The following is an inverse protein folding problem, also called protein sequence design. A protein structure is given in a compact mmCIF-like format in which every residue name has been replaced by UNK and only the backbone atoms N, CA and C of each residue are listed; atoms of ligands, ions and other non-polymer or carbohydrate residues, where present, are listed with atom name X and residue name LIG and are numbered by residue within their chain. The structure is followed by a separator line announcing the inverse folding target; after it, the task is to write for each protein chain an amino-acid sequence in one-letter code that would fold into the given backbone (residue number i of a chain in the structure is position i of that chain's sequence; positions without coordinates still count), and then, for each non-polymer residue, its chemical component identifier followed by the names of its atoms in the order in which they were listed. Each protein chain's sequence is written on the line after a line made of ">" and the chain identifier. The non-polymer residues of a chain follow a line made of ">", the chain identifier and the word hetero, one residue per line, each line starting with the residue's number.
data_IF_442935915446
#
_entry.id   IF_442935915446
#
_cell.length_a   1.000
_cell.length_b   1.000
_cell.length_c   1.000
_cell.angle_alpha   90.00
_cell.angle_beta   90.00
_cell.angle_gamma   90.00
#
_symmetry.space_group_name_H-M   'P 1'
#
loop_
_entity.id
_entity.type
_entity.pdbx_description
1 polymer ?
#
# COMPACT_ATOMS: atom_id res chain seq x y z
N UNK A 1 21.19 6.59 -18.30
CA UNK A 1 21.88 7.46 -16.88
C UNK A 1 21.67 7.79 -16.19
N UNK A 2 20.48 9.00 -16.16
CA UNK A 2 19.79 9.82 -15.51
C UNK A 2 19.10 9.40 -13.76
N UNK A 3 18.38 8.10 -13.60
CA UNK A 3 17.68 7.48 -12.59
C UNK A 3 18.89 6.81 -11.76
N UNK A 4 20.15 6.23 -12.06
CA UNK A 4 21.01 5.59 -11.17
C UNK A 4 21.59 6.76 -10.06
N UNK A 5 21.74 7.95 -10.65
CA UNK A 5 21.87 9.27 -9.45
C UNK A 5 20.90 9.23 -8.32
N UNK A 6 19.64 8.83 -8.65
CA UNK A 6 18.78 9.10 -7.76
C UNK A 6 18.36 7.99 -6.89
N UNK A 7 18.65 6.74 -7.39
CA UNK A 7 18.72 5.43 -6.74
C UNK A 7 19.87 5.23 -5.75
N UNK A 8 21.12 5.95 -6.38
CA UNK A 8 22.16 6.25 -5.35
C UNK A 8 22.05 6.89 -4.61
N UNK A 9 21.82 8.43 -4.85
CA UNK A 9 21.05 9.54 -3.24
C UNK A 9 19.85 8.69 -2.76
N UNK A 10 19.48 7.90 -3.11
CA UNK A 10 18.24 7.61 -1.96
C UNK A 10 19.05 6.63 -1.12
N UNK A 11 19.79 5.45 -1.41
CA UNK A 11 20.61 4.68 -0.66
C UNK A 11 21.78 5.27 -0.02
N UNK A 12 22.10 6.62 -0.19
CA UNK A 12 22.82 7.45 0.46
C UNK A 12 22.48 8.36 1.40
N UNK A 13 21.46 8.59 1.27
CA UNK A 13 20.69 9.21 2.43
C UNK A 13 20.00 8.14 3.17
N UNK A 14 19.81 7.01 3.13
CA UNK A 14 19.41 6.04 4.27
C UNK A 14 20.74 5.13 4.61
N UNK A 15 21.68 5.79 3.75
CA UNK A 15 23.06 4.90 4.57
C UNK A 15 23.60 6.07 5.36
N UNK A 16 23.65 7.09 5.14
CA UNK A 16 24.39 8.12 6.47
C UNK A 16 22.83 8.21 7.68
N UNK A 17 21.93 7.00 7.26
CA UNK A 17 21.34 7.08 9.04
C UNK A 17 21.30 5.69 9.26
N UNK A 18 21.53 4.54 8.50
CA UNK A 18 21.59 3.43 9.08
C UNK A 18 22.87 2.59 7.94
N UNK A 19 24.15 2.26 7.91
CA UNK A 19 24.30 1.34 6.61
C UNK A 19 23.91 0.11 6.78
N UNK A 20 23.23 -0.31 7.85
CA UNK A 20 22.90 -2.00 7.44
C UNK A 20 21.32 -1.85 6.84
N UNK A 21 20.39 -0.69 7.01
CA UNK A 21 19.39 -0.74 6.23
C UNK A 21 19.46 -0.37 4.57
N UNK A 22 21.34 0.44 4.65
CA UNK A 22 20.96 1.13 3.24
C UNK A 22 21.40 -0.55 2.29
N UNK A 23 22.53 -1.49 2.99
CA UNK A 23 22.68 -2.44 2.65
C UNK A 23 21.53 -3.49 1.98
N UNK A 24 20.89 -3.56 3.05
CA UNK A 24 19.62 -4.76 2.96
C UNK A 24 18.68 -3.98 1.49
N UNK A 25 18.70 -2.51 1.81
CA UNK A 25 17.97 -2.22 0.66
C UNK A 25 18.48 -2.28 -0.81
N UNK A 26 20.29 -1.92 -1.05
CA UNK A 26 20.90 -2.61 -1.97
C UNK A 26 20.65 -3.91 -2.42
N UNK A 27 20.58 -4.95 -1.40
CA UNK A 27 19.89 -6.41 -1.83
C UNK A 27 18.64 -6.79 -2.35
N UNK A 28 17.97 -5.88 -1.62
CA UNK A 28 16.46 -5.92 -2.40
C UNK A 28 16.48 -5.43 -3.81
N UNK A 29 17.14 -4.01 -4.36
CA UNK A 29 17.36 -3.38 -5.70
C UNK A 29 18.10 -4.86 -6.77
N UNK A 30 19.10 -5.67 -5.94
CA UNK A 30 19.35 -6.41 -6.90
C UNK A 30 18.58 -7.60 -7.01
N UNK A 31 18.07 -8.38 -6.01
CA UNK A 31 16.56 -9.23 -6.25
C UNK A 31 15.58 -8.60 -7.51
N UNK A 32 14.91 -7.15 -7.19
CA UNK A 32 14.21 -6.42 -8.03
C UNK A 32 14.93 -6.79 -9.41
N UNK A 33 15.96 -6.60 -9.91
CA UNK A 33 16.56 -6.24 -10.73
C UNK A 33 16.59 -7.83 -11.81
N UNK A 34 17.55 -8.60 -10.88
CA UNK A 34 16.59 -9.67 -11.13
C UNK A 34 15.53 -10.74 -11.92
N UNK A 35 14.28 -10.09 -11.28
CA UNK A 35 12.87 -10.32 -11.64
C UNK A 35 12.55 -9.35 -12.65
N UNK A 36 13.06 -8.25 -12.95
CA UNK A 36 12.67 -7.71 -13.92
C UNK A 36 13.66 -8.44 -15.36
N UNK A 37 14.93 -8.94 -15.25
CA UNK A 37 15.39 -9.82 -16.25
C UNK A 37 14.51 -11.10 -16.39
N UNK A 38 14.52 -11.50 -15.31
CA UNK A 38 13.42 -12.97 -15.58
C UNK A 38 12.43 -12.21 -16.60
N UNK A 39 11.30 -11.22 -16.03
CA UNK A 39 10.14 -11.09 -16.72
C UNK A 39 10.68 -10.22 -18.56
N UNK A 40 11.86 -9.68 -18.36
CA UNK A 40 12.14 -9.24 -19.77
C UNK A 40 12.22 -10.49 -20.82
N UNK A 41 13.34 -11.79 -20.18
CA UNK A 41 13.02 -12.75 -20.75
C UNK A 41 11.34 -13.54 -20.94
N UNK A 42 10.36 -13.53 -19.86
CA UNK A 42 9.37 -13.63 -20.46
C UNK A 42 8.78 -13.21 -21.40
N UNK A 43 8.71 -11.75 -21.54
CA UNK A 43 7.72 -10.54 -22.56
C UNK A 43 8.86 -11.08 -23.95
N UNK A 44 9.96 -11.06 -24.12
CA UNK A 44 10.49 -11.80 -25.55
C UNK A 44 10.23 -13.03 -25.48
N UNK A 45 10.06 -13.77 -24.88
CA UNK A 45 10.27 -15.10 -25.63
C UNK A 45 8.48 -16.05 -25.50
N UNK A 46 7.54 -14.92 -24.82
CA UNK A 46 6.03 -15.27 -24.42
C UNK A 46 5.25 -14.40 -25.36
N UNK A 47 5.60 -12.74 -25.64
CA UNK A 47 4.61 -12.13 -26.19
C UNK A 47 3.54 -11.72 -24.99
N UNK A 48 3.85 -11.62 -24.00
CA UNK A 48 3.29 -10.99 -22.69
C UNK A 48 3.41 -9.30 -22.57
N UNK A 49 2.52 -9.08 -22.21
CA UNK A 49 2.64 -7.17 -21.79
C UNK A 49 3.48 -7.08 -21.06
N UNK A 50 4.17 -6.14 -21.55
CA UNK A 50 5.75 -5.58 -20.92
C UNK A 50 4.73 -5.00 -19.72
N UNK A 51 3.75 -3.79 -19.95
CA UNK A 51 3.46 -3.65 -19.17
C UNK A 51 2.13 -4.04 -18.57
N UNK A 52 2.45 -4.80 -17.37
CA UNK A 52 1.23 -5.44 -16.35
C UNK A 52 0.67 -4.47 -15.68
N UNK A 53 -0.26 -3.62 -16.18
CA UNK A 53 -1.25 -2.78 -15.64
C UNK A 53 -2.53 -2.50 -15.97
N UNK A 54 -3.66 -2.47 -15.24
CA UNK A 54 -4.70 -1.51 -16.34
C UNK A 54 -4.35 0.05 -16.58
N UNK A 55 -3.02 0.43 -15.46
CA UNK A 55 -3.06 1.70 -16.06
C UNK A 55 -1.95 1.99 -17.22
N UNK A 56 -1.70 0.82 -17.63
CA UNK A 56 -1.02 1.19 -19.62
C UNK A 56 -2.00 1.88 -20.42
N UNK A 57 -3.00 2.25 -20.14
CA UNK A 57 -3.86 3.02 -20.71
C UNK A 57 -3.29 4.56 -20.61
N UNK A 58 -2.52 4.72 -19.49
CA UNK A 58 -1.94 6.06 -19.49
C UNK A 58 -0.65 6.33 -19.88
N UNK A 59 0.02 5.04 -20.58
CA UNK A 59 0.91 4.87 -21.77
C UNK A 59 0.64 4.81 -22.58
N UNK A 60 -0.35 4.10 -22.97
CA UNK A 60 -0.62 4.16 -24.70
C UNK A 60 -1.48 5.22 -25.11
N UNK A 61 -1.64 6.19 -24.13
CA UNK A 61 -2.75 7.52 -24.91
C UNK A 61 -4.10 6.73 -25.48
N UNK A 62 -4.69 5.85 -24.80
CA UNK A 62 -5.88 5.32 -25.31
C UNK A 62 -6.77 6.48 -24.78
N UNK A 63 -8.03 6.57 -24.79
CA UNK A 63 -9.00 7.85 -24.63
C UNK A 63 -9.32 8.06 -23.07
N UNK A 64 -8.40 8.78 -22.39
CA UNK A 64 -8.52 8.75 -21.32
C UNK A 64 -9.28 10.11 -20.94
N UNK A 65 -10.34 9.88 -20.51
CA UNK A 65 -10.88 11.14 -19.78
C UNK A 65 -10.31 12.16 -18.90
N UNK A 66 -10.84 13.49 -19.28
CA UNK A 66 -10.15 14.57 -18.83
C UNK A 66 -9.92 14.53 -16.81
N UNK A 67 -10.92 13.88 -16.30
CA UNK A 67 -11.18 13.73 -15.10
C UNK A 67 -10.17 12.77 -14.60
N UNK A 68 -10.35 11.58 -15.63
CA UNK A 68 -8.84 10.51 -15.14
C UNK A 68 -7.74 10.85 -14.95
N UNK A 69 -7.00 12.03 -15.87
CA UNK A 69 -6.21 12.60 -16.00
C UNK A 69 -5.62 13.42 -14.40
N UNK A 70 -6.71 14.31 -14.20
CA UNK A 70 -6.88 15.12 -13.18
C UNK A 70 -6.54 14.21 -11.99
N UNK A 71 -7.15 13.50 -11.81
CA UNK A 71 -7.12 12.54 -10.46
C UNK A 71 -5.48 12.07 -9.89
N UNK A 72 -5.33 11.81 -11.58
CA UNK A 72 -3.97 11.20 -11.34
C UNK A 72 -2.92 11.79 -11.94
N UNK A 73 -2.88 13.88 -11.67
CA UNK A 73 -2.32 14.33 -12.37
C UNK A 73 -0.76 14.26 -12.20
N UNK A 74 -0.25 13.88 -11.01
CA UNK A 74 1.50 13.69 -10.69
C UNK A 74 1.93 12.54 -11.17
N UNK A 75 0.92 11.23 -11.40
CA UNK A 75 1.13 10.05 -12.30
C UNK A 75 1.38 10.13 -13.48
N UNK A 76 0.08 11.06 -13.54
CA UNK A 76 0.28 11.11 -15.81
C UNK A 76 1.12 12.13 -15.93
N UNK A 77 1.78 12.55 -15.20
CA UNK A 77 2.55 13.97 -15.55
C UNK A 77 4.23 12.80 -15.92
N UNK A 78 4.63 11.90 -14.71
CA UNK A 78 5.43 11.16 -14.58
C UNK A 78 5.49 10.28 -15.82
N UNK A 79 4.13 9.84 -16.13
CA UNK A 79 4.19 9.04 -17.27
C UNK A 79 4.50 9.45 -18.40
N UNK A 80 4.19 10.72 -18.76
CA UNK A 80 4.05 11.72 -19.83
C UNK A 80 5.94 11.83 -19.91
N UNK A 81 6.27 12.67 -19.01
CA UNK A 81 8.06 12.28 -18.88
C UNK A 81 8.77 11.16 -19.39
N UNK A 82 8.51 9.92 -18.46
CA UNK A 82 8.95 8.55 -19.08
C UNK A 82 8.61 8.70 -20.26
N UNK A 83 7.47 8.71 -20.89
CA UNK A 83 7.53 8.38 -22.50
C UNK A 83 8.33 9.24 -23.20
N UNK A 84 8.65 10.90 -22.71
CA UNK A 84 9.21 11.51 -23.93
C UNK A 84 10.37 11.41 -23.78
N UNK A 85 11.68 10.46 -23.21
CA UNK A 85 12.56 10.03 -23.03
C UNK A 85 12.89 8.89 -24.07
N UNK A 86 13.42 8.72 -25.45
CA UNK A 86 13.36 7.99 -26.57
C UNK A 86 14.08 6.92 -26.17
N UNK A 87 14.28 6.04 -24.90
CA UNK A 87 14.72 5.07 -24.47
C UNK A 87 13.18 4.00 -24.42
N UNK A 88 13.81 2.59 -25.08
CA UNK A 88 13.10 1.79 -24.97
C UNK A 88 11.80 1.58 -23.92
N UNK A 89 10.36 1.68 -24.48
CA UNK A 89 9.49 2.57 -23.60
C UNK A 89 8.85 2.25 -22.34
N UNK A 90 8.77 0.66 -21.83
CA UNK A 90 9.17 -0.24 -21.67
C UNK A 90 9.84 -0.18 -20.07
N UNK A 91 11.24 -0.07 -20.32
CA UNK A 91 12.44 -0.53 -19.50
C UNK A 91 12.37 0.67 -18.47
N UNK A 92 12.10 1.77 -18.47
CA UNK A 92 12.78 2.85 -17.64
C UNK A 92 11.70 3.11 -17.00
N UNK A 93 10.37 2.95 -17.73
CA UNK A 93 8.94 3.36 -16.75
C UNK A 93 9.16 2.27 -15.64
N UNK A 94 9.49 1.01 -15.71
CA UNK A 94 9.90 -0.07 -14.76
C UNK A 94 11.23 0.27 -13.63
N UNK A 95 12.17 0.96 -13.62
CA UNK A 95 13.56 1.95 -13.25
C UNK A 95 12.91 2.33 -12.62
N UNK A 96 11.54 3.55 -12.48
CA UNK A 96 11.60 4.97 -11.36
C UNK A 96 11.31 4.56 -10.42
N UNK A 97 10.59 3.21 -10.38
CA UNK A 97 10.29 3.13 -9.32
C UNK A 97 10.93 2.27 -8.18
N UNK A 98 12.31 2.24 -8.55
CA UNK A 98 13.33 1.38 -7.42
C UNK A 98 13.69 2.61 -6.73
N UNK A 99 13.59 3.64 -6.76
CA UNK A 99 14.08 4.82 -6.17
C UNK A 99 13.05 4.80 -4.59
N UNK A 100 12.32 3.96 -4.77
CA UNK A 100 11.00 3.98 -3.40
C UNK A 100 11.82 2.56 -2.51
N UNK A 101 12.50 1.89 -2.73
CA UNK A 101 12.85 0.80 -2.09
C UNK A 101 13.63 1.53 -0.41
N UNK A 102 14.20 2.14 -0.95
CA UNK A 102 15.25 2.26 0.17
C UNK A 102 14.80 3.10 1.46
N UNK A 103 13.66 3.88 1.07
CA UNK A 103 12.44 4.55 2.08
C UNK A 103 11.49 4.01 2.26
N UNK A 104 11.06 2.85 1.61
CA UNK A 104 10.25 1.56 2.15
C UNK A 104 10.72 0.69 3.23
N UNK A 105 11.92 0.78 3.07
CA UNK A 105 13.02 -0.48 3.57
C UNK A 105 13.18 0.33 5.05
N UNK A 106 13.67 1.17 5.24
CA UNK A 106 13.86 2.45 6.27
C UNK A 106 12.50 2.41 6.74
N UNK A 107 11.55 2.86 6.30
CA UNK A 107 10.06 3.50 7.01
C UNK A 107 9.48 2.10 7.78
N UNK A 108 9.80 0.99 7.25
CA UNK A 108 9.61 -0.47 7.90
C UNK A 108 10.18 -0.68 8.87
N UNK A 109 11.17 -0.05 9.22
CA UNK A 109 12.44 -1.26 10.33
C UNK A 109 11.99 0.77 11.27
N UNK A 110 12.12 1.53 10.94
CA UNK A 110 11.64 2.85 12.26
C UNK A 110 10.39 2.64 12.52
N UNK A 111 8.78 2.37 11.77
CA UNK A 111 7.82 2.02 12.87
C UNK A 111 7.96 0.96 13.35
N UNK A 112 8.54 0.07 13.25
CA UNK A 112 8.19 -1.44 14.42
C UNK A 112 9.70 -1.46 15.02
N UNK A 113 10.37 -0.36 14.83
CA UNK A 113 11.92 -0.20 15.73
C UNK A 113 12.10 -1.97 15.62
N UNK A 114 12.48 -2.66 14.72
CA UNK A 114 13.07 -3.81 14.93
C UNK A 114 13.82 -4.34 13.56
N UNK A 115 14.73 -4.81 13.57
CA UNK A 115 15.57 -5.30 12.40
C UNK A 115 14.84 -6.44 11.37
N UNK A 116 14.35 -7.06 12.43
CA UNK A 116 13.38 -8.05 11.38
C UNK A 116 12.23 -7.66 10.80
N UNK A 117 10.99 -6.36 11.05
CA UNK A 117 10.80 -6.03 9.67
C UNK A 117 11.51 -5.94 8.23
N UNK A 118 12.39 -5.51 8.41
CA UNK A 118 13.37 -5.59 7.07
C UNK A 118 12.62 -6.53 6.17
N UNK A 119 13.06 -8.12 6.68
CA UNK A 119 12.49 -8.99 5.99
C UNK A 119 10.77 -9.27 5.53
N UNK A 120 10.05 -8.54 5.72
CA UNK A 120 8.61 -8.13 5.82
C UNK A 120 8.76 -8.26 3.67
N UNK A 121 9.28 -7.53 2.88
CA UNK A 121 9.24 -7.78 1.84
C UNK A 121 9.93 -9.26 1.01
N UNK A 122 10.73 -9.34 1.96
CA UNK A 122 11.19 -11.28 1.21
C UNK A 122 10.33 -11.82 1.49
N UNK A 123 9.28 -11.99 2.25
CA UNK A 123 8.27 -13.07 3.21
C UNK A 123 6.93 -12.49 2.45
N UNK A 124 6.87 -11.26 1.61
CA UNK A 124 5.71 -11.19 0.79
C UNK A 124 6.59 -10.24 -0.51
N UNK A 125 6.84 -11.14 -1.21
CA UNK A 125 7.78 -10.84 -2.39
C UNK A 125 6.82 -10.28 -3.64
N UNK A 126 5.51 -10.28 -3.48
CA UNK A 126 4.74 -8.95 -4.09
C UNK A 126 4.90 -7.93 -3.91
N UNK A 127 5.65 -7.48 -2.68
CA UNK A 127 5.70 -6.16 -2.55
C UNK A 127 6.73 -5.23 -3.39
N UNK A 128 7.81 -6.81 -2.96
CA UNK A 128 8.73 -5.98 -4.15
C UNK A 128 8.31 -5.81 -5.95
N UNK A 129 8.03 -6.97 -5.94
CA UNK A 129 7.51 -7.12 -7.09
C UNK A 129 6.84 -5.94 -7.79
N UNK A 130 5.44 -5.17 -7.02
CA UNK A 130 5.23 -3.69 -7.44
C UNK A 130 5.92 -2.47 -7.42
N UNK A 131 7.52 -2.64 -7.08
CA UNK A 131 8.13 -1.83 -7.23
C UNK A 131 8.77 -1.73 -8.78
N UNK A 132 8.04 -2.71 -9.55
CA UNK A 132 9.11 -2.90 -11.00
C UNK A 132 7.49 -2.64 -11.95
N UNK A 133 6.34 -2.75 -11.20
CA UNK A 133 5.26 -2.64 -11.92
C UNK A 133 5.23 -1.32 -12.21
N UNK A 134 5.13 -0.80 -13.09
CA UNK A 134 4.17 1.10 -13.69
C UNK A 134 3.48 1.45 -12.53
N UNK A 135 3.39 1.14 -11.72
CA UNK A 135 2.13 1.32 -10.71
C UNK A 135 2.15 2.11 -9.87
N UNK A 136 1.11 3.12 -9.30
CA UNK A 136 1.37 4.05 -8.05
C UNK A 136 1.37 3.68 -6.88
N UNK A 137 0.23 2.36 -6.73
CA UNK A 137 0.58 1.95 -5.79
C UNK A 137 1.67 1.91 -4.32
N UNK A 138 2.55 1.41 -5.01
CA UNK A 138 4.10 1.11 -3.75
C UNK A 138 4.33 2.45 -3.66
N UNK A 139 4.73 3.67 -4.24
CA UNK A 139 4.75 5.23 -4.07
C UNK A 139 3.15 5.51 -2.93
N UNK A 140 2.46 5.44 -3.04
CA UNK A 140 0.99 5.55 -2.54
C UNK A 140 1.27 5.12 -1.25
N UNK A 141 1.45 3.93 -0.88
CA UNK A 141 1.74 3.17 0.35
C UNK A 141 3.32 3.53 0.78
N UNK A 142 4.30 3.68 0.68
CA UNK A 142 5.24 4.22 0.57
C UNK A 142 5.09 5.45 1.47
N UNK A 143 4.61 6.64 0.92
CA UNK A 143 4.12 8.16 1.00
C UNK A 143 3.08 8.17 2.66
N UNK A 144 2.78 6.82 2.28
CA UNK A 144 1.97 7.06 3.42
C UNK A 144 2.18 6.55 4.98
N UNK A 145 3.33 5.53 4.77
CA UNK A 145 4.12 5.32 5.63
C UNK A 145 5.09 5.82 6.39
N UNK A 146 5.77 6.69 5.01
CA UNK A 146 6.42 8.40 5.46
C UNK A 146 5.99 9.17 6.58
N UNK A 147 4.26 9.24 5.82
CA UNK A 147 4.10 10.21 6.63
C UNK A 147 3.07 10.25 7.66
N UNK A 148 2.61 8.54 8.21
CA UNK A 148 2.46 8.14 9.52
C UNK A 148 3.64 8.54 10.56
N UNK A 149 5.20 7.65 10.03
CA UNK A 149 6.29 7.99 10.72
C UNK A 149 6.13 9.41 11.04
N UNK A 150 6.47 10.05 9.82
CA UNK A 150 7.04 11.51 9.85
C UNK A 150 6.00 12.65 11.08
N UNK A 151 4.77 12.57 10.98
CA UNK A 151 3.77 12.47 12.04
C UNK A 151 3.87 12.30 13.65
N UNK A 152 4.35 11.16 13.84
CA UNK A 152 3.95 10.41 15.09
C UNK A 152 5.76 10.30 15.83
N UNK A 153 6.93 9.94 15.18
CA UNK A 153 7.74 9.62 15.37
C UNK A 153 8.87 10.47 15.07
N UNK A 154 8.76 11.41 13.57
CA UNK A 154 10.22 11.67 13.43
C UNK A 154 10.12 13.32 14.02
N UNK A 155 11.72 13.37 14.45
CA UNK A 155 12.00 14.57 15.43
C UNK A 155 12.42 15.92 14.50
N UNK A 156 12.79 15.39 13.17
CA UNK A 156 14.26 16.39 12.30
C UNK A 156 13.70 17.34 12.04
N UNK A 157 14.25 18.35 12.11
CA UNK A 157 13.85 19.95 11.32
C UNK A 157 13.26 20.05 10.13
N UNK A 158 13.34 18.70 8.90
CA UNK A 158 12.70 18.55 7.98
C UNK A 158 11.17 18.23 8.24
N UNK A 159 11.12 17.90 9.02
CA UNK A 159 9.86 17.10 9.52
C UNK A 159 8.29 17.68 8.96
N UNK A 160 8.37 18.81 8.76
CA UNK A 160 7.60 19.51 8.43
C UNK A 160 7.17 19.61 6.63
N UNK A 161 8.63 19.49 6.19
CA UNK A 161 8.72 19.64 4.68
C UNK A 161 8.61 18.15 4.25
N UNK A 162 8.84 17.31 4.96
CA UNK A 162 8.75 15.83 4.78
C UNK A 162 7.23 15.33 4.56
N UNK A 163 6.28 16.13 5.48
CA UNK A 163 5.03 15.60 5.32
C UNK A 163 4.15 16.49 4.58
N UNK A 164 4.60 17.91 4.01
CA UNK A 164 4.04 17.99 3.07
C UNK A 164 4.54 17.85 1.82
N UNK A 165 5.25 17.52 1.64
CA UNK A 165 6.04 16.81 0.13
C UNK A 165 5.48 14.59 0.19
N UNK A 166 4.61 14.52 1.49
CA UNK A 166 3.90 13.18 1.56
C UNK A 166 2.71 13.23 0.88
N UNK A 167 2.15 14.88 1.33
CA UNK A 167 0.65 15.01 0.94
C UNK A 167 0.50 15.49 -0.43
N UNK A 168 1.51 16.03 -0.75
CA UNK A 168 1.45 16.08 -1.96
C UNK A 168 1.39 15.48 -2.85
N UNK A 169 2.55 14.16 -2.95
CA UNK A 169 2.18 12.90 -3.88
C UNK A 169 1.91 11.79 -3.29
N UNK A 170 1.14 11.77 -2.54
CA UNK A 170 -0.47 11.02 -1.84
C UNK A 170 -1.59 11.48 -2.66
N UNK A 171 -1.61 12.98 -2.90
CA UNK A 171 -3.00 13.83 -3.64
C UNK A 171 -2.68 14.01 -4.96
N UNK A 172 -1.47 13.75 -5.45
CA UNK A 172 -1.35 13.84 -6.79
C UNK A 172 -1.43 12.57 -7.48
N UNK A 173 -0.95 11.36 -6.71
CA UNK A 173 -1.30 10.36 -6.91
C UNK A 173 -2.57 9.72 -7.10
N UNK A 174 -2.99 9.86 -5.60
CA UNK A 174 -4.72 9.03 -5.08
C UNK A 174 -5.30 10.02 -4.13
N UNK A 175 -5.78 11.26 -4.39
CA UNK A 175 -6.70 12.19 -2.92
C UNK A 175 -7.32 11.35 -1.91
N UNK A 176 -8.13 10.11 -2.27
CA UNK A 176 -9.01 9.61 -1.10
C UNK A 176 -8.01 9.00 -0.06
N UNK A 177 -6.50 8.52 -0.39
CA UNK A 177 -5.72 8.17 0.78
C UNK A 177 -5.44 8.88 1.49
N UNK A 178 -5.28 10.08 1.39
CA UNK A 178 -5.18 10.95 2.64
C UNK A 178 -6.47 11.27 3.37
N UNK A 179 -7.65 11.05 2.67
CA UNK A 179 -8.82 10.66 3.93
C UNK A 179 -8.65 9.61 4.88
N UNK A 180 -8.06 8.51 4.19
CA UNK A 180 -7.84 7.52 5.06
C UNK A 180 -6.90 7.24 6.11
N UNK A 181 -5.60 8.07 5.96
CA UNK A 181 -4.80 8.50 7.25
C UNK A 181 -5.13 9.76 7.73
N UNK A 182 -6.04 10.56 7.44
CA UNK A 182 -6.16 11.80 8.00
C UNK A 182 -7.56 10.91 9.70
N UNK A 183 -8.22 9.64 8.58
CA UNK A 183 -8.97 8.95 9.42
C UNK A 183 -8.20 8.42 10.95
N UNK A 184 -6.79 7.89 10.43
CA UNK A 184 -6.53 6.78 11.17
C UNK A 184 -5.55 7.63 12.02
N UNK A 185 -5.20 8.64 11.76
CA UNK A 185 -4.61 9.83 12.76
C UNK A 185 -5.90 10.20 13.59
N UNK A 186 -6.73 10.49 13.29
CA UNK A 186 -7.70 11.03 13.80
C UNK A 186 -8.21 10.12 15.51
N UNK A 187 -8.37 8.85 14.63
CA UNK A 187 -8.49 7.28 15.18
C UNK A 187 -7.78 7.43 16.42
N UNK A 188 -6.00 7.61 16.24
CA UNK A 188 -5.37 7.50 17.35
C UNK A 188 -5.27 8.64 18.48
N UNK A 189 -5.45 9.99 18.13
CA UNK A 189 -6.35 11.04 18.87
C UNK A 189 -7.12 10.79 19.87
N UNK A 190 -8.53 10.38 19.42
CA UNK A 190 -9.63 9.53 20.31
C UNK A 190 -9.28 8.60 20.75
N UNK A 191 -8.87 7.44 20.60
CA UNK A 191 -8.47 6.68 21.44
C UNK A 191 -7.38 7.12 22.79
N UNK A 192 -6.50 7.94 22.22
CA UNK A 192 -5.79 8.62 23.16
C UNK A 192 -6.58 9.07 24.14
N UNK A 193 -7.42 9.71 23.82
CA UNK A 193 -8.31 11.17 24.72
C UNK A 193 -9.08 9.69 25.92
N UNK A 194 -9.89 8.91 25.09
CA UNK A 194 -10.73 7.95 26.20
C UNK A 194 -9.68 7.10 27.17
N UNK A 195 -8.59 7.19 26.37
CA UNK A 195 -7.39 5.65 27.41
C UNK A 195 -7.04 6.63 28.34
N UNK A 196 -6.11 7.68 28.26
CA UNK A 196 -5.95 8.35 29.05
C UNK A 196 -6.73 9.75 30.01
N UNK A 197 -7.30 10.18 29.79
CA UNK A 197 -8.03 11.00 30.52
C UNK A 197 -7.26 12.58 30.92
N UNK A 198 -6.05 12.88 29.25
CA UNK A 198 -5.48 13.60 29.54
C UNK A 198 -6.09 15.43 28.78
N UNK A 199 -6.70 16.05 29.31
CA UNK A 199 -7.17 17.77 29.41
C UNK A 199 -6.22 18.57 29.38
N UNK A 200 -6.56 19.75 28.19
CA UNK A 200 -5.51 20.65 28.22
C UNK A 200 -4.95 21.21 26.96
N UNK A 201 -3.74 21.02 26.67
CA UNK A 201 -3.26 21.10 25.38
C UNK A 201 -2.77 20.33 24.22
N UNK A 202 -3.52 19.22 24.43
CA UNK A 202 -4.08 18.40 23.58
C UNK A 202 -4.79 18.42 22.45
N UNK A 203 -6.02 18.93 22.99
CA UNK A 203 -6.96 19.16 21.79
C UNK A 203 -6.41 20.68 20.38
N UNK A 204 -5.67 21.25 21.10
CA UNK A 204 -4.98 22.70 20.47
C UNK A 204 -3.83 21.92 19.21
N UNK A 205 -3.17 21.19 20.00
CA UNK A 205 -2.06 20.67 19.18
C UNK A 205 -2.46 19.85 17.71
N UNK A 206 -3.55 19.01 18.38
CA UNK A 206 -4.44 18.16 17.54
C UNK A 206 -5.46 18.80 16.03
N UNK A 207 -5.80 20.32 17.07
CA UNK A 207 -6.57 21.12 16.59
C UNK A 207 -5.63 21.44 14.85
N UNK A 208 -4.79 22.00 15.58
CA UNK A 208 -3.69 22.68 14.54
C UNK A 208 -3.13 22.25 13.37
N UNK A 209 -2.76 20.19 13.17
CA UNK A 209 -2.37 19.68 12.53
C UNK A 209 -3.50 19.28 11.63
N UNK A 210 -4.86 19.07 12.19
CA UNK A 210 -6.14 18.92 11.43
C UNK A 210 -6.32 19.63 10.65
N UNK A 211 -6.08 20.93 11.42
CA UNK A 211 -6.51 22.23 10.18
C UNK A 211 -5.63 22.29 9.12
N UNK A 212 -4.07 22.17 9.42
CA UNK A 212 -3.03 22.59 8.29
C UNK A 212 -3.87 21.01 7.33
N UNK A 213 -4.11 20.28 8.46
CA UNK A 213 -4.55 19.32 7.02
C UNK A 213 -5.77 19.34 6.25
N UNK A 214 -6.79 20.02 6.49
CA UNK A 214 -8.10 19.73 6.50
C UNK A 214 -7.71 21.63 5.71
N UNK A 215 -7.35 21.94 5.56
CA UNK A 215 -7.50 23.37 4.79
C UNK A 215 -6.36 22.83 3.22
N UNK A 216 -5.41 21.87 3.30
CA UNK A 216 -4.65 21.04 2.96
C UNK A 216 -5.88 20.01 1.82
N UNK A 217 -6.71 19.72 2.26
CA UNK A 217 -8.27 19.29 1.74
C UNK A 217 -9.24 19.96 1.36
N UNK A 218 -9.12 21.14 2.08
CA UNK A 218 -10.30 22.12 1.43
C UNK A 218 -10.07 22.36 0.54
N UNK A 219 -8.73 23.08 -0.09
CA UNK A 219 -7.88 23.31 -0.90
C UNK A 219 -8.01 21.89 -2.07
N UNK A 220 -8.25 20.75 -1.97
CA UNK A 220 -8.43 19.40 -3.03
C UNK A 220 -9.81 19.03 -2.89
N UNK A 221 -10.34 19.08 -1.92
CA UNK A 221 -12.26 18.74 -1.90
C UNK A 221 -12.72 19.69 -3.31
N UNK A 222 -12.29 20.89 -3.25
CA UNK A 222 -12.67 21.72 -4.50
C UNK A 222 -12.12 21.70 -5.78
N UNK A 223 -11.38 20.64 -6.04
CA UNK A 223 -10.76 19.97 -6.91
C UNK A 223 -11.19 18.69 -7.64
N UNK A 224 -11.57 17.95 -6.41
CA UNK A 224 -11.97 16.86 -6.82
C UNK A 224 -13.57 16.26 -6.60
N UNK A 225 -14.10 17.42 -6.36
CA UNK A 225 -15.81 17.11 -6.02
C UNK A 225 -16.71 15.98 -6.46
N UNK A 226 -16.30 16.31 -8.62
CA UNK A 226 -16.72 15.33 -9.68
C UNK A 226 -16.26 13.82 -8.73
N UNK A 227 -15.14 13.30 -8.24
CA UNK A 227 -14.95 11.93 -7.95
C UNK A 227 -15.87 11.45 -6.79
N UNK A 228 -15.60 11.90 -5.71
CA UNK A 228 -16.46 12.00 -4.65
C UNK A 228 -17.96 11.29 -5.03
N UNK A 229 -18.28 12.29 -5.70
CA UNK A 229 -19.93 11.93 -6.39
C UNK A 229 -19.43 10.50 -7.30
N UNK A 230 -18.81 10.04 -7.77
CA UNK A 230 -17.98 9.39 -8.67
C UNK A 230 -18.35 7.76 -7.85
N UNK A 231 -17.74 8.10 -6.66
CA UNK A 231 -17.21 6.69 -5.54
C UNK A 231 -18.65 6.53 -4.80
N UNK A 232 -19.53 8.06 -4.59
CA UNK A 232 -20.82 7.78 -4.08
C UNK A 232 -22.20 7.41 -5.15
N UNK A 233 -21.79 7.88 -6.24
CA UNK A 233 -22.48 6.75 -7.55
C UNK A 233 -22.20 5.54 -7.44
N UNK A 234 -21.05 5.07 -7.60
CA UNK A 234 -20.67 3.35 -7.51
C UNK A 234 -20.99 2.88 -6.11
N UNK A 235 -21.07 3.50 -5.03
CA UNK A 235 -21.31 2.92 -4.02
C UNK A 235 -22.78 2.62 -4.43
N UNK A 236 -23.71 3.99 -4.62
CA UNK A 236 -25.09 3.83 -4.71
C UNK A 236 -25.80 2.97 -6.05
N UNK A 237 -24.93 2.90 -6.42
CA UNK A 237 -25.16 1.77 -7.86
C UNK A 237 -25.01 0.30 -7.52
N UNK A 238 -23.85 0.18 -6.62
CA UNK A 238 -23.61 -1.33 -5.61
C UNK A 238 -24.62 -1.53 -4.84
N UNK A 239 -25.12 -0.35 -4.18
CA UNK A 239 -26.79 -0.44 -3.11
C UNK A 239 -27.71 -0.41 -3.51
N UNK A 240 -28.11 -0.35 -5.49
CA UNK A 240 -29.26 0.21 -6.13
C UNK A 240 -29.25 -1.39 -6.74
N UNK A 241 -28.49 -1.99 -7.21
CA UNK A 241 -28.11 -3.00 -8.27
C UNK A 241 -27.84 -4.14 -7.90
N UNK A 242 -27.09 -3.89 -6.89
CA UNK A 242 -25.64 -4.95 -6.54
C UNK A 242 -24.70 -5.47 -7.73
N UNK A 243 -24.44 -7.07 -7.49
CA UNK A 243 -23.73 -7.59 -8.41
C UNK A 243 -24.25 -8.32 -9.56
N UNK A 244 -25.28 -7.99 -9.85
CA UNK A 244 -26.49 -8.64 -10.50
C UNK A 244 -25.89 -8.37 -12.24
N UNK A 245 -24.92 -7.48 -12.35
CA UNK A 245 -24.43 -6.75 -13.80
C UNK A 245 -23.08 -7.52 -14.31
N UNK A 246 -22.08 -8.03 -13.15
CA UNK A 246 -21.18 -8.44 -13.48
C UNK A 246 -20.77 -10.02 -13.48
N UNK A 247 -20.97 -11.02 -13.30
CA UNK A 247 -20.77 -12.25 -13.13
C UNK A 247 -22.02 -13.24 -12.79
N UNK A 248 -22.48 -14.52 -13.68
CA UNK A 248 -23.61 -15.83 -13.31
C UNK A 248 -23.41 -15.41 -12.09
N UNK A 249 -23.26 -16.14 -11.02
CA UNK A 249 -23.55 -16.11 -9.86
C UNK A 249 -23.91 -14.65 -8.38
N UNK A 250 -25.25 -14.35 -9.18
CA UNK A 250 -25.45 -13.14 -8.44
C UNK A 250 -26.14 -13.16 -6.89
N UNK A 251 -25.46 -12.70 -5.92
CA UNK A 251 -25.56 -12.68 -4.70
C UNK A 251 -26.06 -11.34 -4.69
N UNK A 252 -27.44 -11.61 -4.53
CA UNK A 252 -28.41 -10.20 -4.29
C UNK A 252 -27.62 -9.40 -3.57
N UNK A 253 -27.24 -8.22 -3.81
CA UNK A 253 -26.83 -7.12 -2.59
C UNK A 253 -27.95 -6.35 -1.99
N UNK A 254 -28.59 -7.57 -1.20
CA UNK A 254 -29.74 -6.72 0.30
C UNK A 254 -28.62 -6.17 0.67
N UNK A 255 -28.42 -4.72 1.36
CA UNK A 255 -27.89 -3.98 2.23
C UNK A 255 -28.12 -4.58 3.66
N UNK A 256 -27.72 -6.65 4.03
CA UNK A 256 -28.01 -6.84 4.62
C UNK A 256 -26.30 -6.70 5.04
N UNK A 257 -26.08 -7.00 6.89
CA UNK A 257 -24.73 -7.28 7.36
C UNK A 257 -24.02 -8.21 6.45
N UNK A 258 -24.56 -9.06 5.78
CA UNK A 258 -23.76 -10.29 5.03
C UNK A 258 -23.23 -9.62 3.76
N UNK A 259 -23.65 -9.04 3.20
CA UNK A 259 -22.96 -8.42 2.04
C UNK A 259 -21.73 -8.23 2.63
N UNK A 260 -21.24 -7.12 3.07
CA UNK A 260 -20.37 -6.23 4.18
C UNK A 260 -19.46 -7.43 4.56
N UNK A 261 -20.09 -8.28 5.34
CA UNK A 261 -18.82 -9.69 6.08
C UNK A 261 -18.81 -9.99 4.89
N UNK A 262 -18.94 -10.72 3.76
CA UNK A 262 -18.72 -11.18 2.66
C UNK A 262 -17.46 -10.42 2.13
N UNK A 263 -18.05 -9.55 1.26
CA UNK A 263 -16.96 -7.96 0.87
C UNK A 263 -15.57 -7.85 1.54
N UNK A 264 -16.00 -7.77 2.95
CA UNK A 264 -14.53 -8.00 3.69
C UNK A 264 -13.43 -8.95 3.84
N UNK A 265 -14.06 -10.56 3.80
CA UNK A 265 -13.48 -11.80 3.49
C UNK A 265 -13.18 -12.54 2.50
N UNK A 266 -13.68 -12.07 1.86
CA UNK A 266 -13.44 -11.66 0.08
C UNK A 266 -11.85 -11.15 -0.15
N UNK A 267 -12.07 -9.64 0.28
CA UNK A 267 -10.73 -8.60 -0.25
C UNK A 267 -9.66 -9.23 0.75
N UNK A 268 -9.48 -9.75 2.24
CA UNK A 268 -8.66 -10.21 2.86
C UNK A 268 -8.39 -11.38 2.82
N UNK A 269 -8.98 -12.99 1.68
CA UNK A 269 -8.68 -14.17 1.65
C UNK A 269 -8.39 -14.30 0.02
N UNK A 270 -9.22 -14.03 -0.59
CA UNK A 270 -9.05 -14.05 -2.18
C UNK A 270 -7.98 -12.99 -3.12
N UNK A 271 -7.56 -13.78 -3.82
CA UNK A 271 -7.73 -14.79 -3.98
C UNK A 271 -7.03 -16.02 -3.53
N UNK A 272 -7.49 -16.88 -3.61
CA UNK A 272 -7.19 -18.46 -2.58
C UNK A 272 -5.98 -19.10 -3.25
N UNK A 273 -4.98 -19.59 -2.59
CA UNK A 273 -3.80 -19.67 -3.15
C UNK A 273 -4.36 -20.99 -4.30
N UNK A 274 -4.90 -22.16 -3.55
CA UNK A 274 -5.19 -22.69 -4.75
C UNK A 274 -6.43 -22.53 -6.01
N UNK A 275 -6.84 -21.68 -5.84
CA UNK A 275 -7.41 -21.28 -7.21
C UNK A 275 -6.31 -20.41 -8.18
N UNK A 276 -5.64 -19.81 -7.68
CA UNK A 276 -4.33 -19.71 -8.28
C UNK A 276 -2.97 -20.47 -9.21
N UNK A 277 -3.37 -22.42 -7.74
CA UNK A 277 -2.09 -22.73 -8.27
C UNK A 277 -3.13 -23.26 -9.52
N UNK A 278 -4.14 -23.56 -9.50
CA UNK A 278 -5.28 -24.22 -10.35
C UNK A 278 -4.89 -23.19 -11.84
N UNK A 279 -4.83 -21.79 -11.73
CA UNK A 279 -4.67 -20.96 -12.62
C UNK A 279 -3.11 -21.14 -13.80
N UNK A 280 -2.50 -20.97 -12.87
CA UNK A 280 -0.69 -21.33 -13.34
C UNK A 280 -0.46 -22.75 -13.89
N UNK A 281 -1.36 -23.93 -13.41
CA UNK A 281 -1.06 -24.85 -14.16
C UNK A 281 -1.98 -25.25 -15.12
N UNK A 282 -3.18 -24.63 -15.10
CA UNK A 282 -4.50 -25.48 -16.21
C UNK A 282 -4.48 -24.36 -17.54
N UNK A 283 -4.71 -23.20 -17.44
CA UNK A 283 -4.66 -22.12 -18.31
C UNK A 283 -3.12 -21.30 -18.38
N UNK A 284 -2.20 -22.06 -17.95
CA UNK A 284 -1.11 -21.66 -18.36
C UNK A 284 -0.76 -20.28 -16.88
N UNK A 285 0.18 -19.26 -17.88
CA UNK A 285 -0.04 -17.56 -16.96
C UNK A 285 -0.98 -17.09 -17.38
N UNK A 286 -1.74 -15.84 -16.13
CA UNK A 286 -2.28 -14.69 -16.86
C UNK A 286 -1.86 -14.13 -18.14
N UNK A 287 -2.46 -13.19 -18.62
CA UNK A 287 -2.46 -12.11 -19.43
C UNK A 287 -1.00 -11.21 -18.99
N UNK A 288 -0.53 -11.32 -17.71
CA UNK A 288 0.25 -10.85 -16.82
C UNK A 288 2.07 -11.38 -16.36
N UNK A 289 1.96 -12.85 -17.03
CA UNK A 289 2.82 -13.45 -17.05
C UNK A 289 3.01 -14.53 -15.92
N UNK A 290 3.94 -15.53 -16.33
CA UNK A 290 4.28 -17.01 -14.85
C UNK A 290 5.00 -15.52 -13.61
N UNK A 291 6.10 -15.01 -13.81
CA UNK A 291 6.45 -14.33 -13.09
C UNK A 291 5.55 -13.59 -12.08
N UNK A 292 4.88 -12.40 -12.57
CA UNK A 292 3.54 -11.98 -11.65
C UNK A 292 3.18 -13.07 -10.61
N UNK A 293 2.42 -14.35 -11.65
CA UNK A 293 1.38 -15.13 -11.05
C UNK A 293 1.95 -15.88 -9.81
N UNK A 294 3.04 -16.32 -9.76
CA UNK A 294 3.88 -16.60 -8.48
C UNK A 294 4.31 -16.41 -7.55
N UNK A 295 4.49 -14.45 -7.33
CA UNK A 295 5.02 -14.03 -6.61
C UNK A 295 3.85 -13.23 -5.79
N UNK A 296 2.98 -13.39 -6.81
CA UNK A 296 1.33 -12.77 -6.34
C UNK A 296 0.86 -14.07 -5.29
N UNK A 297 1.00 -15.30 -5.88
CA UNK A 297 1.06 -16.47 -5.22
C UNK A 297 1.93 -16.83 -3.79
N UNK A 298 3.03 -16.71 -3.69
CA UNK A 298 4.00 -16.86 -3.10
C UNK A 298 3.68 -15.94 -2.05
N UNK A 299 3.43 -14.64 -2.23
CA UNK A 299 2.78 -13.39 -1.14
C UNK A 299 1.70 -13.80 -0.64
N UNK A 300 0.87 -14.41 -1.25
CA UNK A 300 -0.67 -15.05 -0.41
C UNK A 300 -0.59 -16.24 0.02
N UNK A 301 0.28 -17.21 -0.13
CA UNK A 301 0.62 -18.16 1.01
C UNK A 301 0.94 -17.16 2.45
N UNK A 302 2.01 -16.97 2.32
CA UNK A 302 3.03 -15.94 3.21
C UNK A 302 1.45 -15.61 4.00
N UNK A 303 0.59 -14.83 3.48
CA UNK A 303 -0.69 -13.83 4.32
C UNK A 303 -0.97 -15.47 5.04
N UNK A 304 -1.14 -15.91 4.58
CA UNK A 304 -2.37 -17.32 5.14
C UNK A 304 -1.38 -18.17 5.89
N UNK A 305 -0.25 -18.33 5.90
CA UNK A 305 0.78 -18.83 7.07
C UNK A 305 0.76 -17.30 8.28
N UNK A 306 1.07 -16.31 8.02
CA UNK A 306 0.81 -15.43 9.17
C UNK A 306 -0.56 -15.31 9.49
N UNK A 307 -1.54 -15.54 8.91
CA UNK A 307 -2.94 -15.71 9.77
C UNK A 307 -3.12 -17.20 10.57
N UNK A 308 -2.88 -17.98 10.09
CA UNK A 308 -2.71 -19.17 10.70
C UNK A 308 -1.54 -19.04 12.04
N UNK A 309 -0.87 -18.76 11.98
CA UNK A 309 0.35 -18.17 13.02
C UNK A 309 -0.43 -17.32 14.19
N UNK A 310 -0.95 -15.97 14.02
CA UNK A 310 -1.90 -15.20 14.42
C UNK A 310 -2.65 -15.38 14.85
N UNK A 311 -3.77 -16.70 14.48
CA UNK A 311 -4.82 -17.35 15.30
C UNK A 311 -4.29 -18.66 16.29
N UNK A 312 -3.39 -19.53 15.96
CA UNK A 312 -2.59 -20.30 16.51
C UNK A 312 -1.93 -19.67 18.21
N UNK A 313 -2.14 -18.02 18.07
CA UNK A 313 -1.27 -17.54 18.80
C UNK A 313 -2.10 -16.59 19.50
N UNK A 314 -3.69 -16.49 19.00
CA UNK A 314 -4.30 -15.55 19.54
C UNK A 314 -4.86 -15.13 20.97
N UNK A 315 -3.89 -15.99 22.00
CA UNK A 315 -4.18 -15.66 23.52
C UNK A 315 -3.52 -14.63 23.49
N UNK A 316 -2.41 -14.50 23.13
CA UNK A 316 -0.86 -13.42 22.85
C UNK A 316 -1.50 -12.16 21.79
N UNK A 317 -2.56 -12.30 21.05
CA UNK A 317 -2.88 -11.28 20.71
C UNK A 317 -3.52 -9.75 21.32
N UNK A 318 -3.79 -10.30 22.31
CA UNK A 318 -4.51 -9.10 23.03
C UNK A 318 -3.05 -8.28 23.48
N UNK A 319 -2.16 -9.28 24.16
CA UNK A 319 -1.02 -8.11 24.87
C UNK A 319 -0.34 -7.53 23.98
N UNK A 320 -0.30 -7.85 22.32
CA UNK A 320 0.62 -7.40 21.51
C UNK A 320 -0.26 -6.09 21.30
N UNK A 321 -1.59 -5.98 20.78
CA UNK A 321 -2.66 -5.15 20.72
C UNK A 321 -2.32 -4.20 21.88
N UNK A 322 -2.35 -4.33 23.56
CA UNK A 322 -2.41 -3.69 24.45
C UNK A 322 -0.94 -2.82 24.74
N UNK A 323 0.06 -3.73 24.25
CA UNK A 323 1.99 -3.46 24.64
C UNK A 323 2.30 -2.54 23.57
N UNK A 324 1.97 -3.12 21.68
CA UNK A 324 2.40 -2.27 20.74
C UNK A 324 1.72 -1.18 20.21
N UNK A 325 0.37 -2.40 19.95
CA UNK A 325 -0.49 -1.10 18.98
C UNK A 325 -1.13 -0.07 20.33
N UNK A 326 -1.60 -0.08 20.88
CA UNK A 326 -2.20 1.04 21.88
C UNK A 326 -0.71 1.81 22.61
N UNK A 327 0.67 0.96 22.82
CA UNK A 327 1.55 2.22 23.14
C UNK A 327 2.06 2.86 22.08
N UNK A 328 2.37 2.44 20.85
CA UNK A 328 2.85 2.99 19.84
C UNK A 328 2.29 3.82 18.92
N UNK A 329 1.86 5.30 18.88
CA UNK A 329 0.98 5.90 17.71
C UNK A 329 1.16 5.39 16.30
N UNK A 330 2.20 5.80 16.24
CA UNK A 330 2.71 5.06 14.79
C UNK A 330 2.10 3.66 14.46
N UNK A 331 2.03 2.86 15.08
CA UNK A 331 1.53 1.22 15.04
C UNK A 331 -0.24 1.29 14.56
N UNK A 332 -0.26 1.70 16.21
CA UNK A 332 -1.55 1.85 16.24
C UNK A 332 -2.65 2.39 14.83
N UNK A 333 -1.82 3.86 14.28
CA UNK A 333 -2.54 5.19 13.15
C UNK A 333 -2.34 3.68 11.91
N UNK A 334 -1.16 3.19 11.68
CA UNK A 334 -0.51 2.01 10.80
C UNK A 334 -1.76 0.57 10.69
N UNK A 335 -2.49 0.40 11.94
CA UNK A 335 -3.49 -0.68 11.66
C UNK A 335 -5.08 0.34 11.67
N UNK A 336 -4.93 1.34 11.80
CA UNK A 336 -6.37 2.19 12.20
C UNK A 336 -6.19 2.21 10.23
N UNK A 337 -4.99 2.88 9.38
CA UNK A 337 -5.19 2.93 7.85
C UNK A 337 -5.18 1.77 7.30
N UNK A 338 -4.77 0.50 7.53
CA UNK A 338 -5.22 -0.16 7.09
C UNK A 338 -6.02 -1.04 7.38
N UNK A 339 -6.88 -0.97 8.29
CA UNK A 339 -8.97 -1.21 8.19
C UNK A 339 -9.46 -0.36 7.36
N UNK A 340 -8.96 0.88 7.36
CA UNK A 340 -9.97 1.57 6.78
C UNK A 340 -9.67 1.26 5.03
N UNK A 341 -8.18 1.41 5.02
CA UNK A 341 -8.14 0.40 3.30
C UNK A 341 -8.77 -0.41 2.91
N UNK A 342 -9.25 -2.07 3.80
CA UNK A 342 -9.70 -3.09 4.09
C UNK A 342 -11.21 -2.28 3.75
N UNK A 343 -12.10 -1.54 4.32
CA UNK A 343 -13.18 -0.98 4.77
C UNK A 343 -13.62 -0.30 3.23
N UNK A 344 -12.61 0.40 2.67
CA UNK A 344 -13.00 1.27 1.38
C UNK A 344 -12.42 0.32 0.06
N UNK A 345 -11.85 -0.95 0.16
CA UNK A 345 -11.73 -1.59 -0.57
C UNK A 345 -12.12 -3.18 -0.96
N UNK A 346 -12.49 -3.23 0.42
CA UNK A 346 -13.30 -4.59 0.57
C UNK A 346 -14.73 -4.13 -0.01
N UNK A 347 -15.07 -2.99 0.03
CA UNK A 347 -16.95 -2.61 -0.71
C UNK A 347 -16.49 -2.26 -1.99
N UNK A 348 -15.53 -1.67 -2.46
CA UNK A 348 -15.08 -1.38 -3.56
C UNK A 348 -14.85 -2.81 -4.48
N UNK A 349 -15.78 -2.86 -5.57
CA UNK A 349 -15.82 -4.52 -6.38
C UNK A 349 -15.83 -5.23 -5.77
N UNK A 350 -17.06 -4.91 -4.42
CA UNK A 350 -17.16 -6.09 -3.22
C UNK A 350 -16.23 -7.01 -2.97
N UNK A 351 -15.00 -6.51 -2.71
CA UNK A 351 -13.84 -7.30 -2.31
C UNK A 351 -13.04 -8.30 -3.27
N UNK A 352 -13.29 -8.25 -4.75
CA UNK A 352 -12.33 -8.61 -5.71
C UNK A 352 -11.69 -7.79 -5.99
N UNK A 353 -10.74 -6.90 -5.22
CA UNK A 353 -9.99 -6.09 -5.44
C UNK A 353 -8.99 -6.95 -6.02
N UNK A 354 -7.79 -6.19 -7.03
CA UNK A 354 -6.22 -6.48 -7.39
C UNK A 354 -5.47 -6.85 -6.22
N UNK A 355 -4.59 -7.96 -6.17
CA UNK A 355 -3.83 -7.97 -4.88
C UNK A 355 -2.93 -7.02 -4.31
N UNK A 356 -2.54 -6.29 -5.39
CA UNK A 356 -1.83 -4.95 -5.33
C UNK A 356 -2.59 -3.72 -4.07
N UNK A 357 -3.58 -4.31 -3.63
CA UNK A 357 -4.17 -3.20 -2.69
C UNK A 357 -4.15 -3.97 -1.54
N UNK A 358 -3.81 -4.56 -1.20
CA UNK A 358 -3.55 -5.47 -0.30
C UNK A 358 -1.65 -5.43 0.58
N UNK A 359 -1.41 -4.26 -0.23
CA UNK A 359 -0.05 -4.17 0.19
C UNK A 359 -0.08 -3.47 1.78
N UNK A 360 -0.71 -2.72 2.25
CA UNK A 360 -1.17 -2.69 4.23
C UNK A 360 -1.45 -3.89 5.04
N UNK A 361 -2.46 -4.55 4.45
CA UNK A 361 -2.89 -6.21 4.69
C UNK A 361 -1.19 -7.10 4.73
N UNK A 362 -0.55 -6.95 3.74
CA UNK A 362 0.77 -7.74 4.46
C UNK A 362 1.52 -7.70 4.92
N UNK A 363 2.02 -5.94 4.85
CA UNK A 363 2.96 -5.36 6.17
C UNK A 363 2.19 -5.74 7.32
N UNK A 364 0.82 -5.49 7.62
CA UNK A 364 0.34 -5.88 8.74
C UNK A 364 0.13 -6.86 9.53
N UNK A 365 0.24 -8.34 8.75
CA UNK A 365 -0.09 -9.45 8.96
C UNK A 365 1.89 -9.59 9.42
N UNK A 366 2.46 -9.18 8.65
CA UNK A 366 4.48 -9.60 8.94
C UNK A 366 4.35 -8.63 10.15
N UNK A 367 4.12 -7.44 10.90
CA UNK A 367 4.27 -6.57 12.05
C UNK A 367 3.78 -7.73 12.45
N UNK A 368 2.50 -7.53 12.81
CA UNK A 368 1.48 -8.35 14.04
C UNK A 368 2.87 -9.59 14.12
N UNK A 369 3.05 -10.86 13.30
CA UNK A 369 3.58 -12.07 13.33
C UNK A 369 5.47 -11.92 14.28
N UNK A 370 5.84 -10.27 13.77
CA UNK A 370 7.24 -10.03 14.93
C UNK A 370 6.84 -9.53 16.05
N UNK A 371 5.97 -9.14 16.24
CA UNK A 371 5.22 -8.19 17.61
C UNK A 371 5.19 -9.69 18.46
N UNK A 372 4.03 -10.52 17.91
CA UNK A 372 3.77 -11.97 18.37
C UNK A 372 5.21 -12.64 18.91
N UNK A 373 6.23 -12.71 18.31
CA UNK A 373 7.30 -13.14 18.46
C UNK A 373 7.92 -12.27 19.60
N UNK A 374 8.36 -11.16 19.95
CA UNK A 374 9.26 -10.24 20.41
C UNK A 374 8.04 -9.99 22.08
N UNK A 375 6.72 -10.53 21.95
CA UNK A 375 6.26 -10.33 23.45
C UNK A 375 6.59 -11.82 24.07
N UNK A 376 6.77 -12.88 23.62
CA UNK A 376 6.54 -14.30 23.68
C UNK A 376 8.35 -14.50 24.52
N UNK A 377 8.93 -14.06 23.93
CA UNK A 377 10.45 -13.76 24.28
C UNK A 377 10.20 -13.23 25.60
N UNK A 378 9.64 -11.85 25.67
CA UNK A 378 9.58 -11.48 26.59
C UNK A 378 9.40 -11.86 28.23
N UNK A 379 8.20 -12.62 27.63
CA UNK A 379 7.47 -13.02 28.81
C UNK A 379 8.16 -14.57 29.18
N UNK A 380 8.89 -15.07 28.87
CA UNK A 380 9.80 -16.53 29.15
C UNK A 380 11.13 -15.78 29.27
N UNK A 381 11.83 -14.71 29.59
CA UNK A 381 12.66 -14.06 30.18
C UNK A 381 12.69 -13.53 31.19
#
# INVERSE_FOLDING_TARGET
>A
MILLPFIFLSLLTVYKKSPFVALISGYYLLIILLVLAIFSLEHTFRGIDYFISDEAVYFYNLDISEAAKQDRILWFNIVQTVKSTDFEFGFFSKIIHLVIIPFLIFVLWRLTNSRKSLFIPLFFPYILFLSQTALRDIWLFTFSLIFIYAFFNFKGKYRILILVLSVFFIVGMRPFYLGLLLFALLGVYILEIILKKKEGNFFKKFLKYVVLSALSISGIFVVFKNKINSYLFSIEVLLEDGFSKAQDTAIEASLTGEYFIYSFVRFVFTPIPTSMFQEIYSNGASEFGYTNDLLRLLSQISLYLSFFYIIFNIRKLKGVILEYFFKEKELLAYLLFTLGTISIYGLYHGGGGHSRVKLPLYVLAGITVILIKKYKLRRNA
#
